data_IF_116960840662
#
_entry.id   IF_116960840662
#
_cell.length_a   1.000
_cell.length_b   1.000
_cell.length_c   1.000
_cell.angle_alpha   90.00
_cell.angle_beta   90.00
_cell.angle_gamma   90.00
#
_symmetry.space_group_name_H-M   'P 1'
#
loop_
_entity.id
_entity.type
_entity.pdbx_description
1 polymer ?
#
# COMPACT_ATOMS: atom_id res chain seq x y z
N UNK A 1 15.03 -19.95 -6.02
CA UNK A 1 14.73 -19.98 -4.42
C UNK A 1 14.00 -18.78 -4.29
N UNK A 2 12.71 -19.27 -3.48
CA UNK A 2 11.85 -18.10 -3.01
C UNK A 2 12.30 -17.62 -1.88
N UNK A 3 12.01 -16.30 -2.23
CA UNK A 3 12.97 -15.62 -0.97
C UNK A 3 11.44 -15.86 -0.01
N UNK A 4 10.48 -16.60 -0.04
CA UNK A 4 9.60 -17.15 1.36
C UNK A 4 10.79 -17.67 2.16
N UNK A 5 11.86 -18.22 2.17
CA UNK A 5 12.55 -18.66 2.93
C UNK A 5 13.55 -18.09 3.91
N UNK A 6 13.77 -16.58 3.55
CA UNK A 6 14.15 -15.89 4.20
C UNK A 6 13.99 -14.85 4.75
N UNK A 7 12.50 -14.62 5.01
CA UNK A 7 12.04 -13.69 5.79
C UNK A 7 11.56 -14.54 7.39
N UNK A 8 11.24 -15.56 7.14
CA UNK A 8 11.12 -16.33 8.46
C UNK A 8 12.39 -16.29 9.72
N UNK A 9 13.08 -16.20 9.60
CA UNK A 9 14.08 -16.16 10.80
C UNK A 9 14.57 -14.70 10.84
N UNK A 10 13.31 -13.53 11.21
CA UNK A 10 13.58 -12.62 11.77
C UNK A 10 12.34 -11.93 12.35
N UNK A 11 11.54 -12.77 12.41
CA UNK A 11 10.06 -12.27 12.92
C UNK A 11 9.93 -12.42 14.38
N UNK A 12 10.73 -11.58 15.24
CA UNK A 12 10.19 -10.96 15.95
C UNK A 12 8.78 -10.08 15.94
N UNK A 13 7.61 -10.94 16.17
CA UNK A 13 6.17 -9.83 16.46
C UNK A 13 6.52 -9.66 17.97
N UNK A 14 7.30 -8.24 18.22
CA UNK A 14 6.81 -7.56 19.89
C UNK A 14 5.58 -7.38 19.88
N UNK A 15 4.83 -7.68 21.17
CA UNK A 15 3.74 -7.85 21.44
C UNK A 15 3.61 -6.63 22.67
N UNK A 16 3.16 -5.50 21.90
CA UNK A 16 2.53 -4.17 22.03
C UNK A 16 1.56 -3.46 21.90
N UNK A 17 0.47 -3.56 22.11
CA UNK A 17 -0.63 -2.72 21.64
C UNK A 17 -0.28 -1.15 22.24
N UNK A 18 0.29 -1.00 22.03
CA UNK A 18 0.94 0.69 22.12
C UNK A 18 0.20 1.48 20.69
N UNK A 19 -0.47 2.87 21.28
CA UNK A 19 -0.96 3.18 20.60
C UNK A 19 0.11 4.70 19.53
N UNK A 20 1.61 3.89 20.02
CA UNK A 20 2.30 5.26 19.08
C UNK A 20 3.57 4.55 18.37
N UNK A 21 3.05 3.01 18.13
CA UNK A 21 4.21 2.40 17.35
C UNK A 21 3.67 2.57 15.99
N UNK A 22 5.30 3.49 15.49
CA UNK A 22 5.27 3.37 14.24
C UNK A 22 5.54 2.31 13.03
N UNK A 23 4.74 2.07 11.90
CA UNK A 23 4.89 2.00 10.47
C UNK A 23 6.00 0.96 10.57
N UNK A 24 6.12 -0.31 10.56
CA UNK A 24 7.76 -0.66 10.07
C UNK A 24 8.29 -0.50 8.83
N UNK A 25 9.36 -0.39 8.63
CA UNK A 25 9.98 0.03 7.15
C UNK A 25 9.32 -1.02 6.35
N UNK A 26 9.31 -2.10 6.66
CA UNK A 26 8.86 -3.55 5.57
C UNK A 26 7.23 -3.57 6.19
N UNK A 27 6.64 -3.38 4.77
CA UNK A 27 5.62 -3.58 4.37
C UNK A 27 5.02 -5.34 4.65
N UNK A 28 5.75 -5.93 4.34
CA UNK A 28 5.10 -7.81 4.81
C UNK A 28 5.28 -7.86 6.26
N UNK A 29 6.66 -7.14 7.29
CA UNK A 29 6.31 -8.01 8.20
C UNK A 29 4.90 -6.86 9.24
N UNK A 30 4.29 -5.46 8.49
CA UNK A 30 3.28 -5.72 9.42
C UNK A 30 2.06 -6.32 9.09
N UNK A 31 2.17 -6.65 7.83
CA UNK A 31 0.86 -7.64 7.05
C UNK A 31 1.02 -8.83 8.08
N UNK A 32 1.79 -9.55 7.90
CA UNK A 32 2.45 -10.97 9.20
C UNK A 32 2.22 -10.37 10.48
N UNK A 33 2.33 -9.05 11.22
CA UNK A 33 2.20 -9.47 12.08
C UNK A 33 0.47 -9.23 12.50
N UNK A 34 -0.06 -8.17 11.67
CA UNK A 34 -1.25 -8.11 11.18
C UNK A 34 -2.23 -9.48 11.41
N UNK A 35 -2.08 -10.39 10.18
CA UNK A 35 -2.46 -11.40 10.26
C UNK A 35 -2.16 -12.67 11.84
N UNK A 36 -1.21 -12.41 11.88
CA UNK A 36 -0.63 -13.20 13.52
C UNK A 36 -1.65 -12.72 14.48
N UNK A 37 -2.15 -11.32 14.74
CA UNK A 37 -3.05 -10.86 15.22
C UNK A 37 -4.58 -11.70 15.59
N UNK A 38 -4.79 -11.82 14.34
CA UNK A 38 -6.17 -12.74 13.99
C UNK A 38 -5.82 -13.83 14.38
N UNK A 39 -4.98 -14.12 14.76
CA UNK A 39 -5.24 -15.64 15.22
C UNK A 39 -5.00 -16.64 14.14
N UNK A 40 -3.86 -16.35 13.11
CA UNK A 40 -4.15 -17.05 11.87
C UNK A 40 -2.53 -17.82 12.31
N UNK A 41 -2.59 -19.27 11.74
CA UNK A 41 -1.59 -19.79 11.84
C UNK A 41 -0.40 -19.39 10.72
N UNK A 42 0.68 -19.96 11.53
CA UNK A 42 1.93 -19.51 9.97
C UNK A 42 1.47 -20.57 8.59
N UNK A 43 1.22 -21.04 8.73
CA UNK A 43 1.08 -21.87 7.65
C UNK A 43 0.12 -21.74 6.47
N UNK A 44 -1.04 -21.16 6.95
CA UNK A 44 -2.12 -20.43 6.19
C UNK A 44 -1.56 -18.79 5.99
N UNK A 45 -0.74 -18.29 6.81
CA UNK A 45 -0.26 -17.07 6.11
C UNK A 45 0.11 -17.30 5.10
N UNK A 46 1.61 -17.94 5.26
CA UNK A 46 2.38 -18.48 3.89
C UNK A 46 1.69 -19.06 2.81
N UNK A 47 1.06 -19.71 2.83
CA UNK A 47 0.22 -19.80 1.56
C UNK A 47 -0.78 -19.16 1.07
N UNK A 48 -1.26 -18.16 1.87
CA UNK A 48 -2.24 -16.71 1.50
C UNK A 48 -1.12 -16.19 0.50
N UNK A 49 0.46 -16.00 1.39
CA UNK A 49 0.91 -15.12 0.75
C UNK A 49 1.93 -15.77 -0.65
N UNK A 50 1.56 -16.84 -0.95
CA UNK A 50 1.88 -17.39 -1.75
C UNK A 50 1.35 -17.05 -2.97
N UNK A 51 0.01 -16.57 -3.34
CA UNK A 51 -0.88 -16.24 -4.40
C UNK A 51 -0.13 -14.88 -4.91
N UNK A 52 1.04 -14.04 -3.93
CA UNK A 52 1.39 -12.99 -4.19
C UNK A 52 2.46 -13.08 -5.04
N UNK A 53 2.81 -12.20 -6.26
CA UNK A 53 3.60 -12.43 -6.99
C UNK A 53 5.36 -11.54 -6.60
N UNK A 54 6.44 -12.13 -6.10
CA UNK A 54 7.37 -11.22 -6.11
C UNK A 54 7.25 -9.79 -6.08
N UNK A 55 7.55 -10.15 -7.87
CA UNK A 55 7.69 -8.47 -8.65
C UNK A 55 6.43 -7.48 -8.42
N UNK A 56 5.21 -8.33 -7.78
CA UNK A 56 4.19 -7.14 -7.11
C UNK A 56 4.33 -6.51 -5.92
N UNK A 57 4.80 -7.66 -4.83
CA UNK A 57 5.47 -7.38 -3.68
C UNK A 57 6.27 -6.63 -3.73
N UNK A 58 7.72 -6.99 -4.15
CA UNK A 58 8.40 -5.30 -4.13
C UNK A 58 8.44 -4.04 -4.57
N UNK A 59 7.34 -4.04 -5.72
CA UNK A 59 6.70 -2.74 -6.26
C UNK A 59 5.40 -2.00 -4.90
N UNK A 60 4.74 -3.09 -4.53
CA UNK A 60 4.21 -2.58 -2.98
C UNK A 60 4.85 -1.64 -2.35
N UNK A 61 5.86 -2.82 -1.63
CA UNK A 61 7.01 -2.42 -0.57
C UNK A 61 7.95 -1.54 -0.64
N UNK A 62 8.35 -0.41 -2.34
CA UNK A 62 8.79 0.82 -2.16
C UNK A 62 7.86 1.46 -1.95
N UNK A 63 6.58 1.64 -2.10
CA UNK A 63 5.52 2.70 -1.57
C UNK A 63 5.05 2.39 -0.24
N UNK A 64 5.27 1.35 0.05
CA UNK A 64 4.48 1.19 1.65
C UNK A 64 6.11 1.55 2.61
N UNK A 65 7.22 1.67 1.63
CA UNK A 65 8.73 2.26 2.56
C UNK A 65 8.71 3.88 2.77
N UNK A 66 7.91 4.26 1.34
CA UNK A 66 7.75 6.14 0.81
C UNK A 66 6.49 6.45 2.35
N UNK A 67 5.67 5.52 2.67
CA UNK A 67 4.12 5.54 3.74
C UNK A 67 4.92 5.80 4.96
N UNK A 68 5.69 4.31 5.27
CA UNK A 68 6.45 4.55 6.45
C UNK A 68 7.06 6.02 6.65
N UNK A 69 8.09 5.57 6.38
CA UNK A 69 8.52 7.16 6.21
C UNK A 69 7.41 8.63 6.22
N UNK A 70 7.07 8.83 5.81
CA UNK A 70 6.14 9.70 5.91
C UNK A 70 5.57 10.05 7.07
N UNK A 71 5.32 8.73 7.28
CA UNK A 71 4.18 8.47 8.81
C UNK A 71 5.42 9.08 9.89
N UNK A 72 6.64 8.28 10.14
CA UNK A 72 7.56 8.33 10.65
C UNK A 72 7.69 9.85 10.72
N UNK A 73 7.91 10.82 9.74
CA UNK A 73 8.07 12.19 9.96
C UNK A 73 6.98 12.97 10.20
N UNK A 74 5.83 12.42 10.07
CA UNK A 74 4.81 13.45 10.47
C UNK A 74 4.44 13.00 12.17
N UNK A 75 4.79 12.10 12.81
CA UNK A 75 4.44 11.30 14.01
C UNK A 75 3.50 10.65 13.97
N UNK A 76 3.03 10.33 12.86
CA UNK A 76 1.59 9.33 12.43
C UNK A 76 1.81 7.95 13.01
N UNK A 77 1.70 7.43 14.00
CA UNK A 77 1.54 6.04 14.40
C UNK A 77 0.14 5.03 13.61
N UNK A 78 0.64 3.70 14.01
CA UNK A 78 -0.49 2.91 13.14
C UNK A 78 -1.85 2.92 13.84
N UNK A 79 -1.79 3.68 15.31
CA UNK A 79 -3.32 3.69 16.24
C UNK A 79 -4.14 4.89 16.41
N UNK A 80 -3.46 6.40 15.02
CA UNK A 80 -3.99 7.34 15.23
C UNK A 80 -3.99 7.53 13.55
N UNK A 81 -3.91 6.43 12.85
CA UNK A 81 -4.28 6.67 11.54
C UNK A 81 -5.76 6.91 10.97
N UNK A 82 -5.53 7.95 10.25
CA UNK A 82 -6.94 8.49 9.99
C UNK A 82 -6.98 8.50 8.24
N UNK A 83 -8.49 8.59 7.96
CA UNK A 83 -8.80 9.04 6.66
C UNK A 83 -7.78 10.05 6.27
N UNK A 84 -7.76 11.17 7.41
CA UNK A 84 -7.28 12.59 6.73
C UNK A 84 -5.67 12.55 6.52
N UNK A 85 -4.91 11.64 7.21
CA UNK A 85 -3.63 11.08 7.22
C UNK A 85 -3.32 10.53 5.75
N UNK A 86 -3.93 9.62 5.23
CA UNK A 86 -3.95 9.15 4.11
C UNK A 86 -4.16 9.96 2.94
N UNK A 87 -4.83 11.03 3.26
CA UNK A 87 -5.38 11.96 2.19
C UNK A 87 -4.48 12.81 1.57
N UNK A 88 -3.67 13.37 3.56
CA UNK A 88 -2.57 14.44 3.19
C UNK A 88 -1.39 13.73 2.50
N UNK A 89 -1.06 11.95 3.03
CA UNK A 89 -0.23 11.53 1.75
C UNK A 89 -0.15 11.88 0.42
N UNK A 90 -1.52 11.17 0.27
CA UNK A 90 -1.87 11.24 -1.29
C UNK A 90 -1.47 12.68 -2.21
N UNK A 91 -2.05 13.52 -1.09
CA UNK A 91 -1.85 15.44 -1.39
C UNK A 91 -0.13 15.35 -1.77
N UNK A 92 0.47 14.80 -0.61
CA UNK A 92 2.09 15.15 -0.87
C UNK A 92 2.58 14.16 -2.23
N UNK A 93 2.33 12.66 -2.38
CA UNK A 93 2.95 12.22 -3.36
C UNK A 93 2.08 12.96 -4.82
N UNK A 94 1.37 13.93 -5.06
CA UNK A 94 0.41 14.27 -6.13
C UNK A 94 1.71 15.68 -5.98
N UNK A 95 2.11 16.31 -4.96
CA UNK A 95 2.63 17.30 -5.24
C UNK A 95 4.67 17.20 -5.45
N UNK A 96 4.61 16.03 -5.32
CA UNK A 96 6.14 15.24 -5.94
C UNK A 96 5.79 15.30 -7.15
N UNK A 97 5.15 15.50 -8.00
CA UNK A 97 5.25 15.44 -9.60
C UNK A 97 4.58 13.93 -9.88
N UNK A 98 4.11 13.20 -9.15
CA UNK A 98 3.54 11.72 -9.22
C UNK A 98 2.29 11.51 -10.28
N UNK A 99 1.94 10.80 -11.60
CA UNK A 99 1.04 10.88 -12.28
C UNK A 99 -0.17 9.98 -11.73
N UNK A 100 -1.30 10.38 -12.07
CA UNK A 100 -2.96 10.42 -11.14
C UNK A 100 -2.56 8.16 -11.69
N UNK A 101 -2.16 7.83 -12.30
CA UNK A 101 -2.15 6.04 -12.82
C UNK A 101 -0.69 5.80 -11.98
N UNK A 102 0.22 6.43 -11.31
CA UNK A 102 1.13 6.01 -10.21
C UNK A 102 0.25 6.18 -9.10
N UNK A 103 -0.43 6.85 -8.46
CA UNK A 103 -1.00 7.08 -7.46
C UNK A 103 -2.00 6.44 -6.92
N UNK A 104 -2.76 5.59 -8.39
CA UNK A 104 -3.50 4.41 -8.74
C UNK A 104 -3.02 3.16 -7.75
N UNK A 105 -1.27 3.03 -8.03
CA UNK A 105 -0.82 2.07 -7.57
C UNK A 105 -0.42 2.14 -6.04
N UNK A 106 -0.08 3.07 -5.88
CA UNK A 106 0.18 3.35 -4.81
C UNK A 106 -0.83 3.30 -3.93
N UNK A 107 -2.42 3.32 -4.07
CA UNK A 107 -3.20 3.64 -3.17
C UNK A 107 -3.16 1.62 -2.77
N UNK A 108 -3.44 1.07 -4.16
CA UNK A 108 -3.27 -0.27 -3.67
C UNK A 108 -2.10 -1.02 -2.93
N UNK A 109 -0.62 -0.35 -3.27
CA UNK A 109 0.00 -1.06 -2.36
C UNK A 109 -0.77 -0.96 -0.71
N UNK A 110 -0.88 0.08 -0.81
CA UNK A 110 -0.85 0.59 0.65
C UNK A 110 -2.29 -0.09 1.50
N UNK A 111 -3.53 0.01 0.50
CA UNK A 111 -4.41 -0.97 0.67
C UNK A 111 -4.31 -2.38 1.32
N UNK A 112 -3.40 -3.21 -0.08
CA UNK A 112 -2.53 -4.90 0.62
C UNK A 112 -1.98 -5.01 1.89
N UNK A 113 -1.12 -3.43 2.41
CA UNK A 113 -0.53 -3.56 3.37
C UNK A 113 -1.60 -3.33 4.85
N UNK A 114 -2.77 -2.72 4.66
CA UNK A 114 -3.96 -1.76 5.70
C UNK A 114 -4.33 -3.09 5.92
N UNK A 115 -5.12 -3.67 4.95
CA UNK A 115 -5.91 -4.40 4.75
C UNK A 115 -6.37 -4.79 5.86
N UNK A 116 -5.69 -5.65 6.38
CA UNK A 116 -5.67 -6.67 7.81
C UNK A 116 -5.59 -5.79 9.04
N UNK A 117 -4.97 -4.56 9.48
CA UNK A 117 -4.79 -3.93 10.56
C UNK A 117 -5.95 -2.63 10.66
N UNK A 118 -6.65 -2.39 9.44
CA UNK A 118 -7.08 -0.71 9.15
C UNK A 118 -8.44 -1.10 8.41
N UNK A 119 -8.75 -2.08 8.05
CA UNK A 119 -9.98 -2.89 7.26
C UNK A 119 -9.77 -1.49 6.27
N UNK A 120 -11.04 -1.55 5.43
CA UNK A 120 -11.14 -0.98 4.03
C UNK A 120 -10.86 1.06 4.40
N UNK A 121 -9.94 1.25 5.05
CA UNK A 121 -10.04 2.80 5.53
C UNK A 121 -9.29 3.65 3.98
N UNK A 122 -8.70 2.43 3.43
CA UNK A 122 -8.00 2.80 1.58
C UNK A 122 -9.28 2.83 0.96
N UNK A 123 -10.36 2.18 1.06
CA UNK A 123 -11.57 2.92 0.13
C UNK A 123 -12.77 3.89 0.84
N UNK A 124 -12.19 4.12 1.48
CA UNK A 124 -12.69 5.72 1.88
C UNK A 124 -13.50 6.57 0.68
N UNK A 125 -14.87 7.12 1.17
CA UNK A 125 -15.22 7.59 -0.09
C UNK A 125 -14.26 8.83 -0.36
N UNK A 126 -13.69 9.55 0.56
CA UNK A 126 -12.99 10.63 0.79
C UNK A 126 -12.04 10.41 -0.51
N UNK A 127 -11.18 8.97 0.05
CA UNK A 127 -9.73 8.79 -0.56
C UNK A 127 -10.14 8.84 -1.95
N UNK A 128 -11.17 8.09 -1.80
CA UNK A 128 -11.77 7.31 -3.90
C UNK A 128 -12.03 9.05 -4.59
N UNK A 129 -12.80 10.04 -3.51
CA UNK A 129 -13.02 10.88 -4.25
C UNK A 129 -11.68 12.18 -4.81
N UNK A 130 -10.77 12.06 -4.12
CA UNK A 130 -9.22 12.88 -4.19
C UNK A 130 -8.29 11.72 -4.90
N UNK A 131 -8.63 10.62 -5.06
CA UNK A 131 -8.08 10.10 -6.51
C UNK A 131 -8.52 10.46 -7.67
N UNK A 132 -10.02 10.15 -7.88
CA UNK A 132 -10.48 10.95 -9.17
C UNK A 132 -10.19 12.31 -9.51
N UNK A 133 -9.96 13.36 -8.24
CA UNK A 133 -9.60 14.43 -8.22
C UNK A 133 -8.11 14.86 -8.89
N UNK A 134 -7.14 14.03 -9.00
CA UNK A 134 -6.08 13.65 -9.30
C UNK A 134 -6.02 13.68 -10.64
N UNK A 135 -7.04 12.73 -11.14
CA UNK A 135 -7.41 12.23 -12.68
C UNK A 135 -7.70 13.37 -12.92
N UNK A 136 -8.59 14.48 -13.13
CA UNK A 136 -9.27 15.43 -13.39
C UNK A 136 -8.27 16.41 -13.15
N UNK A 137 -7.57 17.04 -12.43
CA UNK A 137 -6.03 17.69 -12.67
C UNK A 137 -4.86 17.44 -13.55
N UNK A 138 -4.68 16.24 -13.76
CA UNK A 138 -3.53 15.80 -14.66
C UNK A 138 -4.01 14.47 -14.99
N UNK A 139 -4.67 14.83 -16.20
CA UNK A 139 -5.42 13.19 -17.13
C UNK A 139 -4.46 12.86 -17.94
N UNK A 140 -4.47 11.38 -17.83
CA UNK A 140 -3.43 10.44 -18.16
C UNK A 140 -3.67 10.45 -19.57
N UNK A 141 -3.08 10.97 -20.50
CA UNK A 141 -2.45 11.52 -21.87
C UNK A 141 -2.62 9.68 -22.54
N UNK A 142 -2.90 9.60 -23.50
CA UNK A 142 -2.56 8.21 -23.94
C UNK A 142 -1.79 7.86 -24.51
N UNK A 143 -0.78 6.85 -24.56
CA UNK A 143 0.51 7.04 -24.91
C UNK A 143 0.72 6.90 -26.21
N UNK A 144 -0.60 6.42 -27.12
CA UNK A 144 -1.03 6.92 -28.56
C UNK A 144 -1.46 7.55 -29.17
N UNK A 145 -1.23 8.31 -30.03
CA UNK A 145 -2.11 9.12 -30.90
C UNK A 145 -2.30 9.02 -31.19
N UNK A 146 -1.96 7.77 -32.26
CA UNK A 146 -3.22 7.42 -33.32
C UNK A 146 -3.21 6.06 -33.11
N UNK A 147 -4.67 5.56 -33.40
CA UNK A 147 -5.50 4.20 -33.25
C UNK A 147 -5.94 3.94 -34.64
N UNK A 148 -5.26 2.30 -35.22
CA UNK A 148 -5.52 2.51 -36.69
C UNK A 148 -6.88 2.27 -37.17
N UNK A 149 -7.18 2.80 -38.25
CA UNK A 149 -8.77 2.84 -38.68
C UNK A 149 -8.62 2.19 -39.24
N UNK A 150 -9.78 1.17 -38.76
CA UNK A 150 -10.04 -0.51 -39.21
C UNK A 150 -11.19 -0.31 -40.57
N UNK A 151 -11.12 0.24 -41.19
CA UNK A 151 -11.81 0.44 -42.21
C UNK A 151 -11.88 -0.78 -43.19
N UNK A 152 -12.82 -1.76 -42.98
CA UNK A 152 -12.90 -2.93 -43.30
C UNK A 152 -12.23 -3.17 -44.87
N UNK A 153 -11.16 -4.11 -45.09
CA UNK A 153 -10.91 -4.97 -46.14
C UNK A 153 -12.30 -5.69 -46.52
#
# INVERSE_FOLDING_TARGET
>A
MCLTSLYFTRFSCDQGASSLQSFPSVGMDHLMCSLSEKGLSVDVISSVLRDVEDSSVKKYQSYWARFASWCHDGEIGSGNLSVNSLCKFYIFLFETGLSASTLKFARCSISFFLRESHGDIVDHSHVSRLMKSFEKIRPTVPRYVVTWDVKKV
#
